data_IF_405349528643
#
_entry.id   IF_405349528643
#
_cell.length_a   1.000
_cell.length_b   1.000
_cell.length_c   1.000
_cell.angle_alpha   90.00
_cell.angle_beta   90.00
_cell.angle_gamma   90.00
#
_symmetry.space_group_name_H-M   'P 1'
#
loop_
_entity.id
_entity.type
_entity.pdbx_description
1 polymer ?
#
# COMPACT_ATOMS: atom_id res chain seq x y z
N UNK A 1 4.28 -8.08 11.86
CA UNK A 1 3.49 -8.65 11.01
C UNK A 1 3.76 -8.17 9.35
N UNK A 2 3.78 -9.50 8.76
CA UNK A 2 4.22 -8.86 7.34
C UNK A 2 2.41 -8.48 6.40
N UNK A 3 3.14 -8.63 5.28
CA UNK A 3 1.83 -8.33 4.32
C UNK A 3 0.35 -9.35 4.56
N UNK A 4 1.51 -10.72 4.38
CA UNK A 4 0.17 -11.39 3.83
C UNK A 4 -0.59 -11.99 5.04
N UNK A 5 0.01 -11.65 6.42
CA UNK A 5 -0.55 -11.42 7.59
C UNK A 5 -1.55 -10.30 7.77
N UNK A 6 -1.89 -9.73 7.25
CA UNK A 6 -2.85 -8.01 6.94
C UNK A 6 -4.32 -8.63 6.77
N UNK A 7 -4.69 -8.64 8.21
CA UNK A 7 -6.25 -8.65 7.45
C UNK A 7 -6.91 -7.13 6.40
N UNK A 8 -8.41 -7.38 5.84
CA UNK A 8 -9.04 -6.49 5.36
C UNK A 8 -9.15 -5.15 6.84
N UNK A 9 -9.44 -5.64 7.71
CA UNK A 9 -9.93 -4.69 9.02
C UNK A 9 -8.30 -4.01 9.46
N UNK A 10 -7.29 -4.51 9.31
CA UNK A 10 -5.75 -3.97 9.56
C UNK A 10 -6.33 -2.48 8.77
N UNK A 11 -6.14 -2.86 7.37
CA UNK A 11 -6.26 -2.18 6.18
C UNK A 11 -6.89 -0.99 6.69
N UNK A 12 -8.38 -1.28 6.91
CA UNK A 12 -9.44 -0.34 7.11
C UNK A 12 -9.05 0.82 7.66
N UNK A 13 -8.79 0.02 8.90
CA UNK A 13 -8.40 0.85 10.24
C UNK A 13 -7.39 2.07 10.19
N UNK A 14 -6.16 1.12 9.62
CA UNK A 14 -4.89 2.15 9.27
C UNK A 14 -5.47 3.32 8.63
N UNK A 15 -6.50 3.24 7.80
CA UNK A 15 -6.86 4.54 6.83
C UNK A 15 -8.01 5.07 7.50
N UNK A 16 -8.09 4.45 8.54
CA UNK A 16 -9.07 5.37 9.60
C UNK A 16 -10.76 5.08 9.13
N UNK A 17 -11.27 3.81 8.38
CA UNK A 17 -12.23 3.92 7.95
C UNK A 17 -13.44 2.80 9.27
N UNK A 18 -14.21 2.78 8.90
CA UNK A 18 -14.75 1.55 9.42
C UNK A 18 -14.47 -0.30 9.38
N UNK A 19 -14.61 -1.17 9.84
CA UNK A 19 -14.27 -2.53 9.80
C UNK A 19 -14.85 -2.69 8.55
N UNK A 20 -14.17 -3.17 7.56
CA UNK A 20 -14.26 -4.00 6.41
C UNK A 20 -15.51 -4.75 5.93
N UNK A 21 -16.41 -5.77 6.51
CA UNK A 21 -17.53 -5.91 6.38
C UNK A 21 -18.76 -4.67 6.91
N UNK A 22 -18.35 -3.46 7.47
CA UNK A 22 -19.09 -2.81 7.97
C UNK A 22 -19.50 -1.47 6.63
N UNK A 23 -18.57 -1.65 5.52
CA UNK A 23 -18.61 -0.93 4.55
C UNK A 23 -19.34 -1.47 3.89
N UNK A 24 -20.02 -0.76 2.65
CA UNK A 24 -20.94 -0.95 1.35
C UNK A 24 -19.80 -1.69 -0.05
N UNK A 25 -20.74 -2.27 -1.10
CA UNK A 25 -20.08 -3.20 -2.04
C UNK A 25 -19.02 -2.27 -2.84
N UNK A 26 -19.52 -1.20 -3.01
CA UNK A 26 -18.48 0.07 -3.92
C UNK A 26 -17.09 0.20 -2.88
N UNK A 27 -17.78 0.67 -1.43
CA UNK A 27 -16.05 0.20 -0.88
C UNK A 27 -15.24 -0.33 -0.88
N UNK A 28 -15.90 -1.50 -0.62
CA UNK A 28 -14.95 -3.01 -0.31
C UNK A 28 -14.87 -3.13 -1.93
N UNK A 29 -14.93 -3.38 -2.73
CA UNK A 29 -14.18 -3.25 -4.09
C UNK A 29 -13.34 -2.26 -4.31
N UNK A 30 -13.50 -1.12 -3.95
CA UNK A 30 -12.14 0.21 -3.86
C UNK A 30 -11.15 -0.06 -2.90
N UNK A 31 -11.37 -0.61 -1.27
CA UNK A 31 -10.56 -0.95 -0.71
C UNK A 31 -9.50 -2.33 -1.56
N UNK A 32 -10.10 -3.40 -2.54
CA UNK A 32 -9.67 -4.42 -3.49
C UNK A 32 -8.13 -3.61 -3.59
N UNK A 33 -9.06 -2.42 -4.93
CA UNK A 33 -8.12 -2.12 -5.82
C UNK A 33 -7.19 -1.37 -5.15
N UNK A 34 -6.97 -0.80 -4.19
CA UNK A 34 -6.31 -0.31 -3.56
C UNK A 34 -5.40 -0.74 -2.66
N UNK A 35 -5.68 -1.89 -2.13
CA UNK A 35 -4.34 -3.05 -2.03
C UNK A 35 -3.85 -3.19 -2.74
N UNK A 36 -4.22 -3.75 -4.07
CA UNK A 36 -3.91 -4.26 -4.90
C UNK A 36 -2.56 -3.41 -5.86
N UNK A 37 -3.17 -2.40 -6.33
CA UNK A 37 -2.24 -1.19 -6.27
C UNK A 37 -1.26 -1.15 -5.50
N UNK A 38 -1.49 -0.91 -4.43
CA UNK A 38 -0.23 -0.80 -3.68
C UNK A 38 1.26 -2.14 -3.76
N UNK A 39 0.37 -3.37 -3.57
CA UNK A 39 1.46 -4.09 -3.83
C UNK A 39 2.08 -4.35 -4.84
N UNK A 40 1.12 -4.13 -6.77
CA UNK A 40 1.79 -3.64 -7.62
C UNK A 40 3.16 -2.69 -8.05
N UNK A 41 2.82 -1.89 -7.39
CA UNK A 41 3.77 -0.71 -6.78
C UNK A 41 5.17 -1.02 -6.20
N UNK A 42 5.01 -2.04 -5.52
CA UNK A 42 5.76 -2.09 -4.34
C UNK A 42 6.88 -3.08 -5.20
N UNK A 43 6.34 -4.07 -6.05
CA UNK A 43 6.99 -4.85 -7.10
C UNK A 43 7.28 -4.21 -8.31
N UNK A 44 6.98 -3.30 -8.88
CA UNK A 44 7.34 -2.48 -10.06
C UNK A 44 8.53 -1.69 -9.56
N UNK A 45 8.43 -0.76 -7.92
CA UNK A 45 9.56 -0.26 -7.40
C UNK A 45 10.53 -0.75 -7.32
N UNK A 46 10.31 -2.22 -6.96
CA UNK A 46 11.52 -3.03 -6.03
C UNK A 46 12.10 -3.82 -7.45
N UNK A 47 11.60 -4.53 -8.01
CA UNK A 47 11.68 -5.19 -8.90
C UNK A 47 11.76 -6.94 -8.22
N UNK A 48 11.33 -7.24 -6.81
CA UNK A 48 11.48 -8.30 -5.93
C UNK A 48 10.15 -9.27 -6.44
N UNK A 49 10.33 -10.12 -6.27
CA UNK A 49 8.75 -11.24 -6.24
C UNK A 49 8.24 -11.39 -5.25
N UNK A 50 6.84 -11.70 -5.34
CA UNK A 50 5.70 -11.90 -4.51
C UNK A 50 6.23 -12.40 -2.91
N UNK A 51 7.08 -13.45 -2.89
CA UNK A 51 7.58 -14.07 -1.88
C UNK A 51 8.54 -13.47 -1.54
N UNK A 52 9.41 -12.62 -1.96
CA UNK A 52 10.73 -12.24 -1.43
C UNK A 52 9.70 -10.40 -0.52
N UNK A 53 8.40 -9.77 -1.18
CA UNK A 53 7.95 -8.56 -0.50
C UNK A 53 7.45 -9.60 0.51
N UNK A 54 6.97 -10.60 0.29
CA UNK A 54 5.34 -11.26 2.09
C UNK A 54 6.94 -11.55 2.94
N UNK A 55 8.12 -11.74 2.72
CA UNK A 55 9.06 -12.26 3.90
C UNK A 55 9.38 -10.85 4.70
N UNK A 56 9.19 -9.63 4.38
CA UNK A 56 9.88 -8.70 4.44
C UNK A 56 8.93 -7.85 5.47
N UNK A 57 9.37 -7.45 6.55
CA UNK A 57 8.49 -6.59 7.71
C UNK A 57 8.26 -5.25 7.54
N UNK A 58 9.44 -4.50 6.92
CA UNK A 58 9.32 -3.14 6.84
C UNK A 58 8.90 -2.68 5.36
N UNK A 59 8.46 -3.86 4.41
CA UNK A 59 7.26 -3.20 3.41
C UNK A 59 6.20 -3.15 3.76
N UNK A 60 5.85 -3.98 5.10
CA UNK A 60 4.36 -3.91 5.26
C UNK A 60 3.91 -2.54 5.68
N UNK A 61 5.00 -1.47 6.21
CA UNK A 61 4.57 0.10 6.46
C UNK A 61 4.68 0.74 5.44
N UNK A 62 5.12 0.59 4.52
CA UNK A 62 5.23 1.03 3.10
C UNK A 62 3.77 0.36 1.95
N UNK A 63 3.50 -0.36 2.39
CA UNK A 63 2.31 -0.90 1.56
C UNK A 63 1.15 -0.35 2.05
N UNK A 64 1.08 0.26 3.74
CA UNK A 64 0.24 0.30 4.02
C UNK A 64 0.21 1.89 3.92
N UNK A 65 1.34 2.40 4.01
CA UNK A 65 0.99 3.81 3.40
C UNK A 65 0.74 4.24 1.97
N UNK A 66 1.25 3.41 1.32
CA UNK A 66 1.02 3.60 -0.40
C UNK A 66 -0.58 2.94 -0.62
N UNK A 67 -1.38 1.88 0.45
CA UNK A 67 -2.77 1.76 0.68
C UNK A 67 -3.76 3.56 0.94
N UNK A 68 -2.79 4.18 2.11
CA UNK A 68 -3.45 5.37 2.46
C UNK A 68 -3.50 6.34 1.45
N UNK A 69 -1.98 6.33 0.48
CA UNK A 69 -1.83 7.71 -0.74
C UNK A 69 -3.28 7.41 -1.67
N UNK A 70 -3.22 6.10 -2.06
CA UNK A 70 -4.10 5.74 -3.17
C UNK A 70 -5.35 6.13 -2.64
N UNK A 71 -5.89 5.47 -1.35
CA UNK A 71 -7.25 6.23 -0.49
C UNK A 71 -7.66 7.57 -0.97
N UNK A 72 -6.68 8.10 -0.40
CA UNK A 72 -6.81 9.56 0.08
C UNK A 72 -6.51 10.47 -1.19
N UNK A 73 -5.73 10.56 -2.25
CA UNK A 73 -5.25 10.95 -3.79
C UNK A 73 -6.86 10.67 -4.09
N UNK A 74 -8.08 10.10 -4.19
CA UNK A 74 -8.80 9.76 -4.84
C UNK A 74 -9.67 10.89 -5.86
N UNK A 75 -9.55 12.30 -5.29
CA UNK A 75 -9.94 13.40 -6.40
C UNK A 75 -8.93 13.91 -6.56
N UNK A 76 -8.71 14.68 -7.60
CA UNK A 76 -7.59 15.41 -8.47
C UNK A 76 -7.37 16.50 -7.61
N UNK A 77 -6.62 16.78 -6.63
CA UNK A 77 -6.11 17.41 -5.88
C UNK A 77 -4.82 18.59 -6.86
N UNK A 78 -5.44 19.16 -7.27
CA UNK A 78 -3.93 19.90 -7.50
C UNK A 78 -3.82 20.86 -6.32
N UNK A 79 -2.54 20.02 -6.03
CA UNK A 79 -1.11 21.23 -5.63
C UNK A 79 -0.86 20.03 -4.63
N UNK A 80 0.51 20.20 -5.27
CA UNK A 80 1.63 18.70 -4.59
C UNK A 80 1.61 17.47 -4.88
N UNK A 81 2.67 17.06 -5.80
CA UNK A 81 3.44 15.31 -5.56
C UNK A 81 4.17 15.45 -4.15
N UNK A 82 3.29 15.32 -3.70
CA UNK A 82 4.52 15.08 -2.23
C UNK A 82 4.44 13.34 -1.89
N UNK A 83 6.09 13.30 -2.08
CA UNK A 83 6.84 11.97 -2.47
C UNK A 83 6.54 11.43 -0.72
N UNK A 84 6.57 10.51 -0.57
CA UNK A 84 6.33 9.71 0.86
C UNK A 84 7.88 9.66 0.80
N UNK A 85 8.86 10.22 1.30
CA UNK A 85 10.15 10.18 1.57
C UNK A 85 10.62 9.16 2.24
N UNK A 86 9.49 8.57 3.34
CA UNK A 86 10.12 7.15 4.13
C UNK A 86 9.88 5.69 2.89
N UNK A 87 8.42 6.08 2.64
CA UNK A 87 8.12 5.20 1.77
C UNK A 87 9.46 5.08 0.65
N UNK A 88 9.69 6.23 -0.18
CA UNK A 88 10.39 6.00 -1.31
C UNK A 88 12.12 5.51 -0.45
N UNK A 89 12.23 5.80 1.41
CA UNK A 89 13.84 5.17 1.06
C UNK A 89 13.42 3.44 1.41
N UNK A 90 12.39 3.40 1.70
CA UNK A 90 12.08 2.12 1.84
C UNK A 90 12.17 1.21 0.99
N UNK A 91 11.71 1.77 -0.31
CA UNK A 91 11.47 0.73 -1.38
C UNK A 91 13.02 0.71 -2.35
N UNK A 92 13.61 1.73 -2.41
CA UNK A 92 15.06 1.96 -2.57
C UNK A 92 15.80 1.19 -1.74
N UNK A 93 15.48 0.91 -0.59
CA UNK A 93 16.93 -0.14 -0.01
C UNK A 93 16.40 -1.74 -0.34
N UNK A 94 15.54 -1.88 -0.76
CA UNK A 94 14.45 -3.28 -1.97
C UNK A 94 15.17 -3.65 -2.68
N UNK A 95 15.31 -1.96 -4.03
CA UNK A 95 15.30 -2.49 -5.42
C UNK A 95 16.82 -2.65 -5.60
N UNK A 96 16.77 -4.30 -6.13
CA UNK A 96 17.17 -5.13 -6.92
C UNK A 96 17.71 -4.88 -8.47
N UNK A 97 16.53 -3.83 -9.04
CA UNK A 97 17.14 -3.14 -10.12
C UNK A 97 17.57 -1.96 -9.82
N UNK A 98 18.65 -1.72 -10.15
CA UNK A 98 19.42 -0.16 -10.19
C UNK A 98 19.76 0.42 -11.68
N UNK A 99 19.07 0.33 -12.24
CA UNK A 99 18.95 1.10 -13.76
C UNK A 99 19.35 2.27 -13.71
#
# INVERSE_FOLDING_TARGET
MKIPELTNNNITSFLKLDNYEDLDESEQELINLVKESAFSYIQEETGLSTEQIEDKDDLTIAYLSLCQDFYDNRALQIDKNTVNNTVDTILSRHRINLI
#
